data_IF_450190747245
#
_entry.id   IF_450190747245
#
_cell.length_a   1.000
_cell.length_b   1.000
_cell.length_c   1.000
_cell.angle_alpha   90.00
_cell.angle_beta   90.00
_cell.angle_gamma   90.00
#
_symmetry.space_group_name_H-M   'P 1'
#
loop_
_entity.id
_entity.type
_entity.pdbx_description
1 polymer ?
#
# COMPACT_ATOMS: atom_id res chain seq x y z
N UNK A 1 -27.41 -11.10 -28.49
CA UNK A 1 -26.32 -11.41 -27.28
C UNK A 1 -25.72 -9.52 -27.11
N UNK A 2 -25.95 -8.39 -26.32
CA UNK A 2 -25.29 -7.72 -26.45
C UNK A 2 -23.71 -7.75 -26.07
N UNK A 3 -22.76 -7.30 -26.84
CA UNK A 3 -21.61 -7.75 -26.63
C UNK A 3 -20.86 -6.93 -25.82
N UNK A 4 -20.45 -7.97 -24.55
CA UNK A 4 -19.82 -6.86 -23.04
C UNK A 4 -19.09 -6.68 -23.38
N UNK A 5 -18.49 -5.41 -23.00
CA UNK A 5 -17.16 -4.89 -23.10
C UNK A 5 -16.53 -5.03 -21.81
N UNK A 6 -15.16 -5.53 -22.17
CA UNK A 6 -14.20 -5.09 -21.12
C UNK A 6 -12.62 -4.18 -20.86
N UNK A 7 -12.79 -3.55 -20.36
CA UNK A 7 -12.02 -2.15 -20.45
C UNK A 7 -11.11 -2.25 -19.08
N UNK A 8 -9.71 -2.01 -19.44
CA UNK A 8 -8.56 -2.11 -18.49
C UNK A 8 -8.30 -0.51 -18.33
N UNK A 9 -8.26 -0.67 -17.24
CA UNK A 9 -8.25 0.68 -16.56
C UNK A 9 -6.73 0.27 -16.35
N UNK A 10 -5.54 1.41 -16.97
CA UNK A 10 -4.32 1.87 -16.53
C UNK A 10 -3.97 3.36 -15.72
N UNK A 11 -3.32 2.95 -15.10
CA UNK A 11 -2.06 2.59 -14.60
C UNK A 11 -2.66 0.90 -13.90
N UNK A 12 -1.78 0.10 -14.23
CA UNK A 12 -2.59 -1.05 -13.34
C UNK A 12 -1.08 -2.35 -13.16
N UNK A 13 -1.14 -2.82 -12.11
CA UNK A 13 0.05 -3.70 -11.76
C UNK A 13 1.11 -3.16 -10.66
N UNK A 14 2.02 -3.39 -10.34
CA UNK A 14 2.82 -3.15 -9.66
C UNK A 14 4.03 -1.74 -10.04
N UNK A 15 3.68 -0.42 -9.08
CA UNK A 15 4.25 0.38 -8.69
C UNK A 15 5.97 0.29 -8.93
N UNK A 16 6.51 1.21 -9.12
CA UNK A 16 8.11 1.64 -9.43
C UNK A 16 8.69 1.34 -8.07
N UNK A 17 7.86 1.96 -6.77
CA UNK A 17 8.38 1.48 -5.45
C UNK A 17 8.01 -0.16 -5.01
N UNK A 18 6.53 -0.71 -5.71
CA UNK A 18 7.24 -2.19 -5.27
C UNK A 18 7.43 -3.04 -5.63
N UNK A 19 8.17 -2.87 -7.46
CA UNK A 19 8.94 -3.34 -8.28
C UNK A 19 10.31 -3.09 -7.89
N UNK A 20 10.95 -1.83 -6.75
CA UNK A 20 12.10 -2.05 -6.26
C UNK A 20 12.50 -2.96 -5.26
N UNK A 21 11.58 -2.69 -4.35
CA UNK A 21 11.57 -3.70 -2.79
C UNK A 21 11.57 -5.47 -2.99
N UNK A 22 10.85 -5.42 -4.66
CA UNK A 22 10.90 -7.13 -5.20
C UNK A 22 12.22 -7.20 -5.36
N UNK A 23 12.65 -6.30 -6.18
CA UNK A 23 13.84 -6.49 -6.89
C UNK A 23 15.11 -6.54 -5.92
N UNK A 24 15.10 -5.84 -4.55
CA UNK A 24 15.99 -5.50 -3.75
C UNK A 24 15.70 -7.01 -2.80
N UNK A 25 14.98 -7.18 -2.59
CA UNK A 25 14.63 -8.70 -2.14
C UNK A 25 15.09 -9.75 -2.51
N UNK A 26 14.93 -10.12 -4.40
CA UNK A 26 15.59 -11.36 -5.26
C UNK A 26 17.09 -11.02 -4.89
N UNK A 27 17.99 -9.73 -4.98
CA UNK A 27 18.93 -9.61 -5.07
C UNK A 27 19.80 -10.08 -3.78
N UNK A 28 19.36 -9.65 -2.97
CA UNK A 28 19.63 -10.23 -1.71
C UNK A 28 19.53 -11.66 -1.64
N UNK A 29 18.97 -12.56 -2.32
CA UNK A 29 18.98 -13.79 -2.14
C UNK A 29 20.01 -14.57 -2.83
N UNK A 30 20.37 -13.70 -3.99
CA UNK A 30 21.26 -13.96 -4.86
C UNK A 30 22.39 -13.73 -4.45
N UNK A 31 22.75 -12.60 -3.86
CA UNK A 31 24.05 -12.28 -2.61
C UNK A 31 24.04 -13.31 -1.91
N UNK A 32 23.16 -13.16 -1.34
CA UNK A 32 23.67 -14.66 0.00
C UNK A 32 22.67 -15.91 0.42
N UNK A 33 22.90 -16.72 -1.02
CA UNK A 33 22.36 -17.63 -1.34
C UNK A 33 21.89 -18.68 -0.16
N UNK A 34 23.04 -18.28 0.75
CA UNK A 34 23.00 -19.78 2.07
C UNK A 34 22.47 -18.88 3.32
N UNK A 35 22.49 -17.75 3.57
CA UNK A 35 21.80 -16.97 4.87
C UNK A 35 20.46 -17.02 4.69
N UNK A 36 20.12 -17.37 6.25
CA UNK A 36 18.64 -17.04 6.19
C UNK A 36 18.09 -15.63 6.36
N UNK A 37 17.01 -15.29 5.32
CA UNK A 37 17.10 -13.82 4.87
C UNK A 37 15.52 -13.76 5.71
N UNK A 38 14.95 -12.90 6.49
CA UNK A 38 13.45 -12.53 7.21
C UNK A 38 12.93 -10.97 6.70
N UNK A 39 12.06 -10.78 6.13
CA UNK A 39 11.13 -10.17 5.72
C UNK A 39 10.80 -9.40 7.01
N UNK A 40 10.75 -7.98 7.42
CA UNK A 40 10.30 -7.97 8.80
C UNK A 40 8.93 -7.00 8.46
N UNK A 41 7.81 -8.19 8.31
CA UNK A 41 6.60 -7.75 8.05
C UNK A 41 6.07 -8.15 6.47
N UNK A 42 5.03 -7.91 5.79
CA UNK A 42 4.33 -7.89 4.45
C UNK A 42 5.54 -7.08 3.94
N UNK A 43 6.83 -7.95 2.86
CA UNK A 43 7.29 -6.66 1.83
C UNK A 43 6.63 -5.61 1.30
N UNK A 44 5.09 -5.90 0.80
CA UNK A 44 4.07 -5.70 0.20
C UNK A 44 2.96 -6.05 0.62
N UNK A 45 1.95 -5.33 0.69
CA UNK A 45 0.16 -6.28 1.06
C UNK A 45 -0.02 -7.10 -0.10
N UNK A 46 0.41 -7.67 -0.59
CA UNK A 46 -0.15 -8.72 -1.11
C UNK A 46 0.34 -10.40 -0.34
N UNK A 47 -0.28 -11.27 -0.36
CA UNK A 47 -0.42 -12.76 -0.42
C UNK A 47 -0.02 -13.39 -1.20
N UNK A 48 -0.13 -13.07 -2.19
CA UNK A 48 0.77 -13.96 -3.77
C UNK A 48 2.33 -13.70 -3.84
N UNK A 49 2.75 -12.23 -3.57
CA UNK A 49 4.18 -12.16 -3.32
C UNK A 49 4.70 -12.62 -1.59
N UNK A 50 3.95 -12.68 -1.03
CA UNK A 50 4.81 -13.33 -0.23
C UNK A 50 4.49 -15.04 -0.31
N UNK A 51 3.96 -15.34 -0.66
CA UNK A 51 4.30 -16.77 -1.22
C UNK A 51 5.02 -16.75 -2.16
N UNK A 52 5.42 -16.51 -3.03
CA UNK A 52 6.22 -16.23 -4.22
C UNK A 52 7.95 -15.96 -3.84
N UNK A 53 7.64 -14.80 -2.68
CA UNK A 53 8.97 -14.64 -2.09
C UNK A 53 9.25 -16.38 -1.03
N UNK A 54 8.78 -16.58 -0.48
CA UNK A 54 8.82 -18.03 0.44
C UNK A 54 9.14 -18.98 -0.58
N UNK A 55 8.85 -19.26 -1.84
CA UNK A 55 9.15 -20.60 -2.74
C UNK A 55 10.31 -19.99 -3.11
N UNK A 56 11.16 -18.90 -3.07
CA UNK A 56 12.69 -18.47 -2.83
C UNK A 56 13.40 -18.58 -1.45
N UNK A 57 12.87 -19.21 -0.74
CA UNK A 57 13.43 -19.02 0.24
C UNK A 57 13.46 -17.29 1.25
N UNK A 58 12.61 -16.86 0.91
CA UNK A 58 12.97 -15.43 1.80
C UNK A 58 11.76 -15.68 2.51
N UNK A 59 11.99 -15.56 4.10
CA UNK A 59 10.90 -15.94 4.68
C UNK A 59 10.30 -14.40 5.27
N UNK A 60 8.73 -14.58 5.64
CA UNK A 60 8.36 -12.91 6.23
C UNK A 60 7.88 -13.58 7.69
N UNK A 61 8.17 -12.39 8.16
CA UNK A 61 7.74 -12.51 9.98
C UNK A 61 6.80 -11.57 9.97
N UNK A 62 5.03 -11.21 10.50
CA UNK A 62 4.52 -11.00 10.21
C UNK A 62 3.35 -11.12 11.79
N UNK A 63 2.87 -10.34 12.64
CA UNK A 63 2.29 -10.32 13.84
C UNK A 63 1.35 -9.02 14.16
N UNK A 64 -0.01 -9.10 13.25
CA UNK A 64 -1.04 -7.92 13.62
C UNK A 64 -0.86 -7.31 15.00
N UNK A 65 -0.64 -8.06 16.27
CA UNK A 65 -1.00 -7.71 17.39
C UNK A 65 0.93 -6.70 18.14
N UNK A 66 1.83 -7.23 17.16
CA UNK A 66 3.06 -6.77 17.03
C UNK A 66 3.27 -5.65 15.82
N UNK A 67 4.34 -4.68 16.49
CA UNK A 67 4.88 -3.74 15.91
C UNK A 67 6.41 -4.05 15.47
N UNK A 68 6.54 -3.22 14.29
CA UNK A 68 7.99 -4.05 13.74
C UNK A 68 8.83 -3.79 14.67
N UNK A 69 9.16 -2.93 15.82
CA UNK A 69 9.89 -2.93 16.68
C UNK A 69 9.96 -4.47 17.59
N UNK A 70 8.97 -4.51 17.98
CA UNK A 70 8.48 -6.08 18.57
C UNK A 70 8.59 -7.00 18.07
N UNK A 71 8.49 -7.46 16.58
CA UNK A 71 8.99 -8.13 15.76
C UNK A 71 10.29 -8.71 15.97
N UNK A 72 11.62 -7.65 15.89
CA UNK A 72 12.34 -7.69 15.94
C UNK A 72 12.94 -8.78 17.15
N UNK A 73 12.21 -8.87 18.37
CA UNK A 73 12.77 -9.95 19.23
C UNK A 73 12.71 -11.45 18.58
N UNK A 74 11.90 -11.55 17.05
CA UNK A 74 12.16 -13.11 17.23
C UNK A 74 12.93 -13.21 15.74
N UNK A 75 13.67 -12.19 15.41
CA UNK A 75 14.85 -12.39 14.76
C UNK A 75 16.08 -12.76 15.29
N UNK A 76 17.08 -13.37 15.32
CA UNK A 76 18.01 -13.76 16.02
C UNK A 76 19.30 -13.63 15.10
N UNK A 77 19.03 -13.64 13.66
CA UNK A 77 20.56 -14.08 13.09
C UNK A 77 20.23 -13.75 11.83
N UNK A 78 21.18 -13.61 10.75
CA UNK A 78 20.54 -13.83 9.27
C UNK A 78 20.84 -12.09 8.96
N UNK A 79 20.03 -12.15 7.88
CA UNK A 79 19.79 -11.06 7.23
C UNK A 79 18.20 -10.83 7.38
N UNK A 80 17.82 -9.27 8.19
CA UNK A 80 16.61 -8.47 7.73
C UNK A 80 16.45 -7.97 6.75
N UNK A 81 15.55 -8.01 6.04
CA UNK A 81 14.90 -6.95 4.59
C UNK A 81 13.46 -6.25 5.21
N UNK A 82 13.87 -4.83 5.69
CA UNK A 82 12.88 -3.64 5.87
C UNK A 82 11.78 -3.66 4.52
N UNK A 83 10.50 -3.13 4.63
CA UNK A 83 9.67 -3.35 4.02
C UNK A 83 9.18 -2.13 2.80
N UNK A 84 8.65 -2.59 1.84
CA UNK A 84 8.52 -0.85 0.98
C UNK A 84 7.72 0.19 1.75
N UNK A 85 6.89 -0.56 3.02
CA UNK A 85 6.36 0.47 3.95
C UNK A 85 7.61 1.38 5.01
N UNK A 86 9.00 1.05 5.01
CA UNK A 86 9.80 1.72 5.80
C UNK A 86 9.81 1.16 7.25
N UNK A 87 10.17 1.69 8.12
CA UNK A 87 10.50 1.30 9.62
C UNK A 87 11.10 2.76 9.89
N UNK A 88 10.51 2.81 11.47
CA UNK A 88 11.33 3.77 12.16
C UNK A 88 12.98 4.35 12.88
N UNK A 89 13.60 4.91 13.01
CA UNK A 89 14.99 4.44 13.40
C UNK A 89 15.05 3.94 14.17
N UNK A 90 14.31 3.92 15.36
CA UNK A 90 14.07 2.99 16.57
C UNK A 90 14.53 1.61 16.07
N UNK A 91 13.94 1.27 14.84
CA UNK A 91 13.76 -0.46 14.48
C UNK A 91 15.42 -0.63 13.65
N UNK A 92 15.80 0.33 13.10
CA UNK A 92 17.47 0.12 12.26
C UNK A 92 17.92 0.28 13.26
N UNK A 93 18.49 0.85 14.47
CA UNK A 93 18.98 1.12 15.78
C UNK A 93 18.76 -0.50 16.26
N UNK A 94 17.87 -0.58 16.91
CA UNK A 94 17.79 -2.77 17.43
C UNK A 94 18.61 -3.34 16.29
N UNK A 95 17.76 -3.22 15.42
CA UNK A 95 18.31 -4.59 14.40
C UNK A 95 19.83 -4.33 14.25
N UNK A 96 20.69 -3.04 14.31
CA UNK A 96 22.05 -2.87 14.46
C UNK A 96 22.74 -3.79 15.35
N UNK A 97 22.11 -2.96 16.75
CA UNK A 97 22.15 -3.56 17.45
C UNK A 97 22.75 -5.19 18.18
N UNK A 98 21.40 -6.19 17.32
CA UNK A 98 21.03 -7.34 17.21
C UNK A 98 22.65 -8.46 16.15
N UNK A 99 22.80 -6.79 15.92
CA UNK A 99 24.17 -7.63 14.99
C UNK A 99 23.67 -8.27 13.26
N UNK A 100 22.15 -7.73 13.17
CA UNK A 100 21.79 -8.27 11.74
C UNK A 100 22.25 -7.51 10.41
N UNK A 101 22.37 -8.42 9.56
CA UNK A 101 22.36 -7.48 8.07
C UNK A 101 21.41 -7.20 7.70
N UNK A 102 21.69 -6.09 7.54
CA UNK A 102 20.41 -4.86 7.26
C UNK A 102 20.20 -4.75 5.56
N UNK A 103 18.69 -4.62 5.16
CA UNK A 103 18.95 -4.28 3.67
C UNK A 103 17.31 -3.68 3.61
N UNK A 104 17.60 -2.27 3.31
CA UNK A 104 16.71 -1.45 3.25
C UNK A 104 15.56 -1.47 1.89
N UNK A 105 14.57 -2.37 1.70
CA UNK A 105 13.51 -2.14 0.34
C UNK A 105 12.38 -0.89 0.52
N UNK A 106 12.38 0.05 1.40
CA UNK A 106 11.67 0.89 1.26
C UNK A 106 11.75 1.98 0.03
N UNK A 107 9.99 2.00 -0.17
CA UNK A 107 9.96 2.99 -1.32
C UNK A 107 10.41 4.32 -0.97
N UNK A 108 11.22 4.89 -1.45
CA UNK A 108 11.60 6.32 -2.08
C UNK A 108 10.51 7.52 -1.19
N UNK A 109 9.38 7.22 -2.10
CA UNK A 109 8.49 8.46 -2.11
C UNK A 109 7.63 8.13 0.33
N UNK A 110 7.53 6.95 0.79
CA UNK A 110 8.00 6.69 1.86
C UNK A 110 9.20 6.98 2.77
N UNK A 111 10.45 7.12 2.15
CA UNK A 111 11.41 7.83 3.11
C UNK A 111 11.46 9.24 2.74
N UNK A 112 10.91 9.88 1.83
CA UNK A 112 10.81 11.23 1.61
C UNK A 112 9.94 11.92 2.52
N UNK A 113 8.78 11.21 2.93
CA UNK A 113 7.74 11.38 3.61
C UNK A 113 8.45 11.52 5.08
N UNK A 114 9.35 10.54 5.66
CA UNK A 114 10.22 10.23 6.51
C UNK A 114 11.15 11.18 7.51
N UNK A 115 11.64 11.94 5.86
CA UNK A 115 12.56 12.76 5.89
C UNK A 115 12.38 13.93 5.80
N UNK A 116 10.93 14.26 5.50
CA UNK A 116 10.14 15.85 5.93
C UNK A 116 9.91 15.85 7.48
N UNK A 117 9.40 14.76 7.47
CA UNK A 117 8.98 14.84 8.87
C UNK A 117 9.78 14.78 10.10
N UNK A 118 11.14 14.22 9.71
CA UNK A 118 12.13 14.71 10.53
C UNK A 118 12.83 15.97 10.41
N UNK A 119 12.75 16.47 9.64
CA UNK A 119 13.01 17.92 9.61
C UNK A 119 12.46 19.02 10.14
N UNK A 120 11.13 18.84 10.17
CA UNK A 120 10.00 19.83 10.87
C UNK A 120 9.70 19.38 12.61
N UNK A 121 10.41 17.97 12.86
CA UNK A 121 10.21 17.45 14.25
C UNK A 121 11.70 18.51 14.64
N UNK A 122 12.94 18.38 14.24
CA UNK A 122 14.25 18.71 14.51
C UNK A 122 13.76 20.70 14.32
N UNK A 123 12.88 20.81 14.48
CA UNK A 123 12.10 22.36 14.05
C UNK A 123 11.14 22.55 15.06
N UNK A 124 11.08 21.64 16.23
CA UNK A 124 9.96 21.98 16.77
C UNK A 124 8.33 22.26 16.45
N UNK A 125 8.19 21.16 15.39
CA UNK A 125 6.99 21.21 14.82
C UNK A 125 6.36 20.21 15.63
N UNK A 126 5.04 20.25 15.95
CA UNK A 126 3.80 19.03 16.03
C UNK A 126 3.32 18.60 14.92
N UNK A 127 3.66 17.40 14.18
CA UNK A 127 2.82 16.59 13.09
C UNK A 127 1.92 16.16 13.42
N UNK A 128 0.90 17.00 12.56
CA UNK A 128 -0.79 15.91 12.43
C UNK A 128 -0.38 14.65 11.03
N UNK A 129 -0.03 13.51 11.19
CA UNK A 129 0.20 12.67 10.26
C UNK A 129 -1.09 11.81 9.80
N UNK A 130 -1.67 12.19 8.62
CA UNK A 130 -2.87 11.61 8.29
C UNK A 130 -2.85 10.10 7.56
N UNK A 131 -3.64 8.77 8.19
CA UNK A 131 -3.12 7.52 7.91
C UNK A 131 -3.43 6.79 8.67
N UNK A 132 -4.00 5.50 8.04
CA UNK A 132 -4.74 4.47 8.73
C UNK A 132 -3.51 3.55 10.05
N UNK A 133 -4.50 3.48 11.43
CA UNK A 133 -3.66 3.40 12.53
C UNK A 133 -3.45 1.96 12.23
N UNK A 134 -2.51 1.39 12.77
CA UNK A 134 -1.48 -0.08 12.48
C UNK A 134 -1.17 -0.57 10.66
N UNK A 135 -1.41 0.49 10.13
CA UNK A 135 -0.41 0.52 9.22
C UNK A 135 1.52 0.75 9.06
N UNK A 136 2.08 -0.74 8.67
CA UNK A 136 3.29 -0.33 8.57
C UNK A 136 3.86 1.03 8.03
N UNK A 137 3.74 1.66 7.25
CA UNK A 137 3.78 2.92 7.32
C UNK A 137 3.49 4.15 7.73
N UNK A 138 2.33 4.51 8.51
CA UNK A 138 1.80 5.37 9.68
C UNK A 138 2.87 5.00 10.62
N UNK A 139 2.92 3.65 10.95
CA UNK A 139 3.69 2.77 12.17
C UNK A 139 5.23 3.80 12.06
N UNK A 140 5.43 3.45 11.40
CA UNK A 140 7.22 4.28 10.77
C UNK A 140 7.05 5.60 11.07
N UNK A 141 6.18 6.62 11.21
CA UNK A 141 6.23 7.75 10.98
C UNK A 141 5.69 7.89 12.77
N UNK A 142 4.34 7.60 13.37
CA UNK A 142 3.94 7.96 14.49
C UNK A 142 4.86 7.59 15.45
N UNK A 143 5.75 6.39 15.18
CA UNK A 143 6.35 6.42 16.46
C UNK A 143 7.93 6.46 16.21
N UNK A 144 8.16 7.88 15.65
CA UNK A 144 9.34 8.84 15.30
C UNK A 144 9.56 9.88 16.73
N UNK A 145 8.40 10.59 17.52
CA UNK A 145 8.37 11.03 18.82
C UNK A 145 7.00 11.13 19.22
N UNK A 146 6.61 11.34 19.76
CA UNK A 146 5.37 12.04 21.33
C UNK A 146 4.62 13.18 20.11
N UNK A 147 5.32 13.69 19.58
CA UNK A 147 5.03 15.26 19.07
C UNK A 147 4.49 14.50 17.81
N UNK A 148 4.04 13.81 17.26
CA UNK A 148 3.69 13.23 15.84
C UNK A 148 2.29 12.69 16.37
N UNK A 149 0.90 13.28 15.88
CA UNK A 149 0.01 13.22 16.39
C UNK A 149 -1.08 12.46 15.06
N UNK A 150 -1.17 11.05 15.18
CA UNK A 150 -1.91 10.36 13.63
C UNK A 150 -3.46 10.73 13.87
N UNK A 151 -3.65 11.04 12.78
CA UNK A 151 -5.21 11.42 12.29
C UNK A 151 -5.91 10.60 11.40
N UNK A 152 -6.55 9.95 11.65
CA UNK A 152 -7.71 8.85 10.52
C UNK A 152 -9.06 9.28 10.43
N UNK A 153 -9.37 9.54 8.84
CA UNK A 153 -10.64 10.02 8.49
C UNK A 153 -11.33 9.45 8.90
N UNK A 154 -12.43 10.07 9.25
CA UNK A 154 -13.83 10.37 10.53
C UNK A 154 -13.23 10.40 12.05
N UNK A 155 -11.99 10.72 12.21
CA UNK A 155 -11.79 10.66 13.68
C UNK A 155 -11.34 12.29 13.74
N UNK A 156 -11.93 12.63 15.35
CA UNK A 156 -11.51 14.18 15.91
C UNK A 156 -10.05 14.58 15.69
N UNK A 157 -10.05 15.79 15.42
CA UNK A 157 -8.41 16.72 14.90
C UNK A 157 -8.29 16.50 16.31
N UNK A 158 -7.21 16.38 17.10
CA UNK A 158 -6.74 16.88 18.47
C UNK A 158 -6.50 18.39 18.89
N UNK A 159 -6.59 18.73 19.72
CA UNK A 159 -6.31 20.01 20.42
C UNK A 159 -5.51 20.10 20.91
N UNK A 160 -4.38 20.50 20.49
CA UNK A 160 -3.21 20.79 21.22
C UNK A 160 -2.54 22.75 20.35
N UNK A 161 -1.73 22.86 22.05
CA UNK A 161 -1.61 24.26 22.05
C UNK A 161 -0.06 24.49 21.40
N UNK A 162 0.05 24.80 20.28
CA UNK A 162 1.40 25.22 19.52
C UNK A 162 0.98 26.25 17.94
N UNK A 163 1.60 26.70 17.65
CA UNK A 163 1.41 27.48 16.42
C UNK A 163 2.33 26.95 15.74
N UNK A 164 3.61 25.74 15.74
CA UNK A 164 4.03 25.07 15.37
C UNK A 164 3.78 23.77 14.82
N UNK A 165 2.27 23.91 13.36
CA UNK A 165 1.90 22.86 13.05
C UNK A 165 2.20 22.12 11.59
N UNK A 166 2.96 21.02 11.64
CA UNK A 166 3.15 20.33 10.37
C UNK A 166 2.06 19.62 9.60
N UNK A 167 1.23 19.70 8.52
CA UNK A 167 0.21 18.64 8.37
C UNK A 167 0.76 17.53 7.20
N UNK A 168 0.78 16.52 6.81
CA UNK A 168 0.99 15.61 5.80
C UNK A 168 0.33 14.29 6.11
N UNK A 169 0.80 13.18 5.33
CA UNK A 169 -0.32 12.13 4.84
C UNK A 169 0.51 11.01 4.40
N UNK A 170 -0.07 9.97 4.59
CA UNK A 170 0.15 8.61 3.93
C UNK A 170 0.31 8.24 2.66
N UNK A 171 1.14 7.93 1.76
CA UNK A 171 1.31 8.05 0.39
C UNK A 171 0.50 7.59 -0.73
N UNK A 172 -0.52 6.81 0.45
CA UNK A 172 -1.42 5.55 -0.53
C UNK A 172 -2.97 6.01 0.11
N UNK A 173 -2.79 7.41 0.55
CA UNK A 173 -4.85 7.77 1.00
C UNK A 173 -5.26 8.68 -0.29
N UNK A 174 -6.55 8.42 0.09
CA UNK A 174 -7.87 8.99 -0.99
C UNK A 174 -7.55 10.51 -1.23
N UNK A 175 -7.48 10.59 -2.00
CA UNK A 175 -7.49 12.07 -2.77
C UNK A 175 -8.62 12.96 -1.76
N UNK A 176 -9.84 12.07 -1.80
CA UNK A 176 -10.88 12.74 -1.02
C UNK A 176 -10.86 13.41 0.67
N UNK A 177 -10.39 11.78 1.26
CA UNK A 177 -10.01 11.74 2.40
C UNK A 177 -9.00 13.06 2.84
N UNK A 178 -7.80 13.19 2.15
CA UNK A 178 -6.93 14.14 2.34
C UNK A 178 -7.59 15.79 2.47
N UNK A 179 -8.08 15.71 1.05
CA UNK A 179 -8.82 17.19 1.58
C UNK A 179 -9.53 17.74 2.43
N UNK A 180 -11.03 16.42 2.82
CA UNK A 180 -11.63 16.57 3.87
C UNK A 180 -11.14 17.29 4.87
N UNK A 181 -10.04 16.34 4.96
CA UNK A 181 -9.20 16.88 6.43
C UNK A 181 -8.24 17.82 6.65
N UNK A 182 -7.62 18.24 5.21
CA UNK A 182 -6.59 19.72 5.06
C UNK A 182 -7.77 20.25 5.43
N UNK A 183 -8.87 20.54 5.03
CA UNK A 183 -10.06 21.27 4.89
C UNK A 183 -10.29 21.76 6.79
N UNK A 184 -10.71 20.98 7.67
CA UNK A 184 -11.01 20.82 8.74
C UNK A 184 -9.91 20.97 9.74
N UNK A 185 -8.56 20.74 9.51
CA UNK A 185 -6.99 21.30 10.18
C UNK A 185 -6.90 22.75 9.67
N UNK A 186 -6.96 23.35 8.66
CA UNK A 186 -6.86 24.65 8.13
C UNK A 186 -8.00 25.60 8.90
N UNK A 187 -9.36 25.06 9.07
CA UNK A 187 -10.19 25.79 9.59
C UNK A 187 -10.11 26.04 11.26
N UNK A 188 -9.34 25.12 12.24
CA UNK A 188 -9.14 24.95 13.07
C UNK A 188 -7.31 25.24 13.94
N UNK A 189 -6.70 24.78 12.62
CA UNK A 189 -5.24 25.39 12.68
C UNK A 189 -4.51 26.34 11.67
N UNK A 190 -5.24 27.29 11.22
CA UNK A 190 -5.08 28.20 10.08
C UNK A 190 -3.52 28.55 9.68
N UNK A 191 -2.70 28.60 10.86
CA UNK A 191 -1.10 28.73 10.58
C UNK A 191 -0.64 27.28 10.49
N UNK A 192 -1.37 26.39 10.41
CA UNK A 192 -0.55 24.76 10.33
C UNK A 192 0.19 25.25 8.64
N UNK A 193 0.86 24.33 8.42
CA UNK A 193 2.08 24.27 7.30
C UNK A 193 1.31 22.77 6.45
N UNK A 194 0.75 22.82 5.19
CA UNK A 194 0.47 21.60 4.73
C UNK A 194 1.08 20.82 3.54
N UNK A 195 2.10 19.70 3.29
CA UNK A 195 2.15 18.80 2.49
C UNK A 195 1.68 17.82 2.29
N UNK A 196 1.26 17.41 1.13
CA UNK A 196 0.11 16.36 0.10
C UNK A 196 1.33 15.54 0.18
N UNK A 197 2.20 14.29 0.51
CA UNK A 197 2.46 13.20 0.07
C UNK A 197 1.55 12.31 -0.71
N UNK A 198 0.33 12.08 -0.96
CA UNK A 198 0.22 11.26 -1.65
C UNK A 198 1.10 10.40 -3.10
N UNK A 199 2.04 9.70 -3.02
CA UNK A 199 2.60 9.05 -4.36
C UNK A 199 1.59 9.53 -5.63
N UNK A 200 2.55 9.54 -6.34
CA UNK A 200 2.21 9.53 -8.51
C UNK A 200 1.63 8.69 -8.46
N UNK A 201 2.03 7.57 -8.18
CA UNK A 201 1.19 5.85 -8.27
C UNK A 201 -0.22 5.48 -7.45
N UNK A 202 -0.18 6.45 -6.74
CA UNK A 202 -1.72 6.17 -6.01
C UNK A 202 -2.36 7.16 -6.39
N UNK A 203 -2.21 8.83 -7.12
CA UNK A 203 -2.36 9.58 -7.53
C UNK A 203 -3.42 9.54 -8.70
N UNK A 204 -2.56 8.81 -10.07
CA UNK A 204 -2.91 8.37 -10.95
C UNK A 204 -3.86 7.41 -10.88
N UNK A 205 -3.78 6.17 -10.45
CA UNK A 205 -4.58 5.08 -10.32
C UNK A 205 -6.46 5.72 -9.55
N UNK A 206 -6.11 6.21 -8.40
CA UNK A 206 -7.75 6.96 -8.59
C UNK A 206 -8.07 7.55 -9.34
N UNK A 207 -7.41 9.03 -10.45
CA UNK A 207 -8.05 9.73 -11.12
C UNK A 207 -8.48 8.68 -12.33
N UNK A 208 -7.69 7.50 -12.75
CA UNK A 208 -8.02 6.59 -13.73
C UNK A 208 -9.36 6.44 -13.48
N UNK A 209 -9.58 6.12 -12.32
CA UNK A 209 -11.06 5.57 -12.05
C UNK A 209 -12.39 6.76 -11.88
N UNK A 210 -11.93 8.12 -11.39
CA UNK A 210 -12.76 9.13 -11.58
C UNK A 210 -13.11 9.53 -13.09
N UNK A 211 -12.05 9.15 -14.37
CA UNK A 211 -12.68 9.23 -15.72
C UNK A 211 -13.25 8.52 -16.22
N UNK A 212 -13.56 7.42 -15.68
CA UNK A 212 -14.63 6.38 -16.03
C UNK A 212 -15.76 6.83 -16.49
N UNK A 213 -16.42 6.52 -17.92
CA UNK A 213 -17.41 6.94 -18.21
C UNK A 213 -18.08 5.89 -18.93
N UNK A 214 -19.99 5.54 -18.38
CA UNK A 214 -20.26 4.74 -19.15
C UNK A 214 -20.18 2.95 -18.65
N UNK A 215 -19.53 3.32 -17.68
CA UNK A 215 -18.94 1.79 -16.59
C UNK A 215 -20.51 1.47 -16.06
N UNK A 216 -20.82 -0.18 -16.01
CA UNK A 216 -21.62 -0.82 -14.70
C UNK A 216 -21.05 -1.51 -13.86
N UNK A 217 -19.82 -1.78 -14.28
CA UNK A 217 -19.10 -2.65 -13.16
C UNK A 217 -17.98 -2.42 -13.06
N UNK A 218 -17.18 -2.11 -11.62
CA UNK A 218 -15.71 -1.81 -11.57
C UNK A 218 -14.91 -3.11 -11.00
N UNK A 219 -14.43 -3.65 -11.49
CA UNK A 219 -13.41 -4.67 -10.61
C UNK A 219 -11.94 -4.58 -10.27
N UNK A 220 -11.97 -3.98 -8.88
CA UNK A 220 -10.69 -3.87 -8.48
C UNK A 220 -10.23 -5.18 -7.86
N UNK A 221 -8.99 -5.18 -8.57
CA UNK A 221 -8.14 -6.59 -8.15
C UNK A 221 -7.07 -6.09 -6.98
N UNK A 222 -7.22 -7.09 -6.09
CA UNK A 222 -6.08 -6.77 -5.23
C UNK A 222 -6.29 -7.25 -3.83
N UNK A 223 -5.60 -7.22 -2.81
CA UNK A 223 -5.02 -7.93 -1.66
C UNK A 223 -5.83 -6.89 -0.66
N UNK A 224 -7.29 -7.61 0.15
CA UNK A 224 -7.62 -6.52 0.98
C UNK A 224 -7.04 -5.97 1.66
N UNK A 225 -5.60 -6.45 2.49
CA UNK A 225 -4.86 -5.71 3.42
C UNK A 225 -4.17 -4.69 2.53
N UNK A 226 -4.17 -4.47 1.54
CA UNK A 226 -3.83 -3.38 0.52
C UNK A 226 -4.43 -1.88 0.87
N UNK A 227 -3.76 -1.15 1.79
CA UNK A 227 -5.21 0.56 1.76
C UNK A 227 -5.00 1.42 0.21
N UNK A 228 -4.03 1.07 -0.45
CA UNK A 228 -3.73 1.27 -2.14
C UNK A 228 -5.52 0.86 -3.06
N UNK A 229 -5.45 -0.59 -2.85
CA UNK A 229 -6.82 -1.26 -3.50
C UNK A 229 -7.66 -0.73 -2.68
N UNK A 230 -7.87 -1.12 -1.53
CA UNK A 230 -9.11 -0.35 -0.84
C UNK A 230 -10.01 0.92 -0.86
N UNK A 231 -8.27 1.75 -1.11
CA UNK A 231 -8.83 3.25 -1.43
C UNK A 231 -9.22 3.43 -3.17
N UNK A 232 -8.94 2.36 -4.06
CA UNK A 232 -9.53 2.48 -5.80
C UNK A 232 -11.28 1.73 -5.62
N UNK A 233 -10.98 0.85 -4.47
CA UNK A 233 -13.12 0.53 -4.43
C UNK A 233 -13.17 1.64 -4.03
N UNK A 234 -13.07 2.29 -2.97
CA UNK A 234 -14.02 3.42 -2.44
C UNK A 234 -14.09 4.63 -3.48
N UNK A 235 -13.00 5.09 -3.87
CA UNK A 235 -12.79 6.08 -5.38
C UNK A 235 -13.96 5.32 -6.03
N UNK A 236 -14.49 4.20 -6.66
CA UNK A 236 -14.97 3.56 -7.89
C UNK A 236 -16.69 3.87 -7.17
N UNK A 237 -16.77 3.79 -5.86
CA UNK A 237 -18.22 3.97 -5.22
C UNK A 237 -18.52 5.53 -5.23
N UNK A 238 -17.57 5.93 -4.97
CA UNK A 238 -17.47 7.73 -4.94
C UNK A 238 -17.85 8.53 -6.80
N UNK A 239 -17.27 7.78 -7.73
CA UNK A 239 -17.20 7.87 -8.90
C UNK A 239 -18.68 7.76 -9.50
N UNK A 240 -19.77 7.20 -8.19
CA UNK A 240 -20.98 6.83 -9.07
C UNK A 240 -20.79 5.29 -9.76
N UNK A 241 -20.30 4.69 -9.62
CA UNK A 241 -20.07 3.49 -10.53
C UNK A 241 -21.42 2.16 -9.55
N UNK A 242 -22.10 1.85 -10.45
CA UNK A 242 -23.29 1.31 -9.71
C UNK A 242 -22.67 -0.09 -9.32
N UNK A 243 -21.53 -0.87 -9.66
CA UNK A 243 -21.50 -1.93 -9.35
C UNK A 243 -19.96 -2.11 -8.99
N UNK A 244 -19.38 -2.38 -7.65
CA UNK A 244 -18.22 -2.10 -7.42
C UNK A 244 -17.31 -3.53 -6.90
N UNK A 245 -16.72 -4.89 -7.36
CA UNK A 245 -16.18 -5.09 -6.28
C UNK A 245 -15.17 -5.39 -5.96
N UNK A 246 -14.90 -5.97 -5.37
CA UNK A 246 -13.03 -6.05 -4.82
C UNK A 246 -12.79 -7.48 -4.97
N UNK A 247 -11.73 -7.95 -5.22
CA UNK A 247 -11.20 -9.66 -5.41
C UNK A 247 -9.58 -9.83 -5.30
N UNK A 248 -8.86 -11.00 -4.90
CA UNK A 248 -7.95 -11.10 -5.04
C UNK A 248 -7.45 -11.48 -6.34
N UNK A 249 -8.19 -12.22 -6.82
CA UNK A 249 -7.67 -13.09 -8.15
C UNK A 249 -9.22 -13.71 -8.58
N UNK A 250 -8.94 -14.57 -9.75
CA UNK A 250 -9.89 -15.01 -10.93
C UNK A 250 -10.66 -16.34 -9.85
N UNK A 251 -10.51 -16.51 -9.01
CA UNK A 251 -10.87 -17.57 -8.34
C UNK A 251 -11.91 -17.11 -7.29
N UNK A 252 -12.14 -16.32 -7.03
CA UNK A 252 -13.11 -15.16 -6.24
C UNK A 252 -14.27 -14.65 -7.32
N UNK A 253 -14.07 -15.05 -8.64
CA UNK A 253 -15.38 -15.10 -9.46
C UNK A 253 -16.11 -15.57 -10.09
N UNK A 254 -17.34 -15.83 -10.36
CA UNK A 254 -17.87 -16.82 -11.62
C UNK A 254 -18.07 -15.54 -12.29
N UNK A 255 -18.01 -16.23 -13.67
CA UNK A 255 -18.44 -15.64 -14.61
C UNK A 255 -19.74 -15.26 -15.26
N UNK A 256 -20.60 -15.80 -14.62
CA UNK A 256 -21.82 -16.08 -14.98
C UNK A 256 -22.40 -14.38 -14.17
N UNK A 257 -22.06 -14.50 -12.55
CA UNK A 257 -22.55 -13.24 -12.32
C UNK A 257 -22.21 -11.65 -12.66
N UNK A 258 -21.41 -12.14 -13.86
CA UNK A 258 -21.38 -10.59 -14.57
C UNK A 258 -21.46 -10.12 -16.41
N UNK A 259 -22.52 -11.65 -16.35
CA UNK A 259 -22.97 -11.52 -17.70
C UNK A 259 -24.40 -10.19 -17.70
N UNK A 260 -24.42 -10.02 -17.04
CA UNK A 260 -25.75 -8.91 -16.95
C UNK A 260 -24.81 -7.32 -17.08
N UNK A 261 -23.80 -7.24 -17.23
CA UNK A 261 -23.30 -6.00 -16.94
C UNK A 261 -22.64 -5.95 -18.73
N UNK A 262 -23.19 -4.67 -19.44
CA UNK A 262 -22.46 -4.40 -20.51
C UNK A 262 -21.24 -3.81 -20.41
N UNK A 263 -20.79 -3.28 -19.63
CA UNK A 263 -19.47 -2.57 -19.57
C UNK A 263 -18.70 -2.98 -18.52
N UNK A 264 -17.45 -3.71 -18.27
CA UNK A 264 -16.65 -4.13 -17.17
C UNK A 264 -15.78 -3.69 -17.02
N UNK A 265 -15.09 -2.39 -16.44
CA UNK A 265 -13.76 -1.70 -16.29
C UNK A 265 -12.90 -2.71 -15.34
N UNK A 266 -11.70 -2.96 -15.14
CA UNK A 266 -10.69 -3.71 -14.92
C UNK A 266 -9.52 -2.96 -14.20
N UNK A 267 -9.40 -3.17 -12.63
CA UNK A 267 -7.99 -2.04 -13.11
C UNK A 267 -7.26 -2.74 -11.06
N UNK A 268 -6.37 -2.90 -10.90
CA UNK A 268 -5.59 -3.29 -9.92
C UNK A 268 -4.94 -2.51 -8.89
N UNK A 269 -4.77 -2.62 -7.52
CA UNK A 269 -3.80 -2.16 -6.36
C UNK A 269 -2.26 -2.07 -6.80
N UNK A 270 -1.51 -0.87 -6.45
CA UNK A 270 -0.47 -0.83 -6.64
C UNK A 270 1.14 -2.10 -6.31
N UNK A 271 0.19 -2.85 -5.34
CA UNK A 271 1.10 -4.17 -5.01
C UNK A 271 0.02 -5.65 -5.53
N UNK A 272 -0.45 -5.20 -6.76
CA UNK A 272 -0.86 -6.81 -7.25
C UNK A 272 -0.60 -6.81 -8.62
N UNK A 273 0.39 -8.06 -8.36
CA UNK A 273 0.96 -8.33 -9.69
C UNK A 273 -0.14 -8.73 -10.98
N UNK A 274 0.64 -7.87 -12.01
CA UNK A 274 0.01 -8.01 -13.05
C UNK A 274 -0.55 -8.98 -13.54
N UNK A 275 0.02 -10.16 -13.75
CA UNK A 275 -0.42 -11.73 -13.89
C UNK A 275 -1.81 -12.36 -13.41
N UNK A 276 -2.16 -11.49 -12.22
CA UNK A 276 -3.36 -11.32 -11.74
C UNK A 276 -4.34 -10.88 -12.13
N UNK A 277 -4.14 -9.78 -12.48
CA UNK A 277 -5.13 -8.84 -13.17
C UNK A 277 -5.40 -9.87 -14.23
N UNK A 278 -4.18 -9.99 -15.38
CA UNK A 278 -4.46 -10.25 -16.85
C UNK A 278 -5.58 -11.80 -16.81
N UNK A 279 -5.42 -12.88 -15.53
CA UNK A 279 -6.29 -13.70 -15.36
C UNK A 279 -7.77 -13.73 -15.00
N UNK A 280 -7.88 -12.73 -14.47
CA UNK A 280 -9.21 -12.12 -14.24
C UNK A 280 -9.74 -11.28 -15.83
N UNK A 281 -9.47 -10.99 -16.53
CA UNK A 281 -9.33 -10.00 -17.79
C UNK A 281 -9.58 -10.98 -18.77
N UNK A 282 -8.88 -12.34 -19.08
CA UNK A 282 -8.88 -13.29 -20.00
C UNK A 282 -10.05 -14.23 -19.61
N UNK A 283 -10.21 -14.25 -18.26
CA UNK A 283 -11.28 -14.98 -18.04
C UNK A 283 -12.64 -15.24 -17.94
N UNK A 284 -12.92 -13.14 -18.15
CA UNK A 284 -14.24 -12.67 -18.54
C UNK A 284 -14.02 -12.39 -20.06
N UNK A 285 -13.27 -11.90 -21.05
CA UNK A 285 -13.59 -12.14 -22.27
C UNK A 285 -13.82 -13.24 -22.92
N UNK A 286 -12.67 -14.60 -22.56
CA UNK A 286 -12.70 -15.41 -23.76
C UNK A 286 -12.82 -16.94 -22.95
N UNK A 287 -11.82 -17.19 -21.69
CA UNK A 287 -11.90 -18.19 -20.92
C UNK A 287 -13.17 -18.76 -20.80
N UNK A 288 -13.05 -19.94 -20.92
CA UNK A 288 -14.33 -21.35 -20.49
C UNK A 288 -13.81 -21.79 -18.78
N UNK A 289 -12.85 -21.79 -18.27
CA UNK A 289 -12.44 -22.36 -17.61
C UNK A 289 -11.05 -21.25 -16.26
N UNK A 290 -11.33 -21.19 -15.27
CA UNK A 290 -10.64 -20.83 -14.57
C UNK A 290 -9.30 -21.11 -14.67
N UNK A 291 -8.38 -20.01 -14.70
CA UNK A 291 -6.82 -20.37 -14.63
C UNK A 291 -6.35 -20.93 -13.53
N UNK A 292 -5.19 -21.78 -13.27
CA UNK A 292 -4.42 -22.01 -11.94
C UNK A 292 -3.52 -20.91 -11.94
N UNK A 293 -3.58 -20.57 -10.62
CA UNK A 293 -2.20 -19.60 -9.97
C UNK A 293 -1.08 -20.48 -10.39
N UNK A 294 0.08 -19.68 -10.78
CA UNK A 294 1.30 -19.98 -10.74
C UNK A 294 2.32 -18.93 -9.65
N UNK A 295 2.73 -19.74 -9.24
CA UNK A 295 3.44 -18.95 -8.33
C UNK A 295 4.54 -17.90 -8.78
N UNK A 296 5.55 -18.71 -9.84
CA UNK A 296 6.66 -18.49 -10.32
C UNK A 296 6.26 -17.43 -11.44
N UNK A 297 5.20 -17.37 -12.01
CA UNK A 297 4.90 -15.75 -12.59
C UNK A 297 4.21 -14.39 -11.46
N UNK A 298 4.61 -14.49 -10.14
CA UNK A 298 4.10 -13.69 -9.53
C UNK A 298 5.36 -12.82 -9.27
N UNK A 299 6.54 -12.59 -9.36
CA UNK A 299 7.83 -11.86 -8.73
C UNK A 299 8.24 -11.54 -10.55
#
# INVERSE_FOLDING_TARGET
MKTQKIITVKPQGYCGGVLKAIETAKNTRIQYPNKKITILGNLVHNQYVKKALQYYNIDTIEDKAKTRYELLDDIHDGIVIFTAHGVSPKVYEKAKEKGLILVDASCPFVLQTQKIVKQYLDQNYSIFYIGKNKHPEAESIYTMSEDVYLIEPGKKIPNIHTDKIFVTNQTTMSIYDIKDIFDQIKEKYPQAIFHDEICNATRVRQQAILNLKDVDCLIVVGDPTSNNSQKLVDIGKKANIPHVFSIQTVADIDKKDFETYSTIAITSGASTPTYLTNQVKDYLSNSIEKPKIRIQEIL
#
